data_IF_596218531597
#
_entry.id   IF_596218531597
#
_cell.length_a   1.000
_cell.length_b   1.000
_cell.length_c   1.000
_cell.angle_alpha   90.00
_cell.angle_beta   90.00
_cell.angle_gamma   90.00
#
_symmetry.space_group_name_H-M   'P 1'
#
loop_
_entity.id
_entity.type
_entity.pdbx_description
1 polymer ?
#
# COMPACT_ATOMS: atom_id res chain seq x y z
N UNK A 1 35.68 17.46 22.16
CA UNK A 1 34.94 16.19 20.87
C UNK A 1 33.87 17.09 20.88
N UNK A 2 33.47 16.57 19.75
CA UNK A 2 31.84 17.10 19.24
C UNK A 2 30.76 15.60 19.58
N UNK A 3 29.98 16.76 20.20
CA UNK A 3 28.49 15.78 21.00
C UNK A 3 27.49 15.64 20.14
N UNK A 4 27.09 14.16 19.61
CA UNK A 4 26.09 13.67 18.34
C UNK A 4 24.81 13.57 19.08
N UNK A 5 23.96 14.37 18.60
CA UNK A 5 22.71 14.31 19.11
C UNK A 5 21.58 13.71 17.98
N UNK A 6 20.75 12.86 18.73
CA UNK A 6 19.64 12.50 17.45
C UNK A 6 18.60 13.47 17.36
N UNK A 7 18.52 13.99 15.74
CA UNK A 7 17.69 14.91 15.47
C UNK A 7 16.38 14.56 14.56
N UNK A 8 16.13 12.95 14.30
CA UNK A 8 15.42 12.54 14.24
C UNK A 8 13.85 13.18 13.82
N UNK A 9 13.53 13.21 15.34
CA UNK A 9 12.07 13.75 16.10
C UNK A 9 11.53 15.25 15.38
N UNK A 10 13.09 16.10 14.58
CA UNK A 10 12.51 17.22 14.58
C UNK A 10 12.44 16.88 12.62
N UNK A 11 12.63 16.09 11.96
CA UNK A 11 12.40 15.96 11.04
C UNK A 11 10.86 15.09 10.42
N UNK A 12 10.74 14.31 11.50
CA UNK A 12 9.30 14.20 11.64
C UNK A 12 8.43 14.91 11.87
N UNK A 13 8.70 15.91 12.86
CA UNK A 13 7.40 16.74 13.20
C UNK A 13 7.42 17.66 12.11
N UNK A 14 8.47 17.83 11.41
CA UNK A 14 8.34 18.79 10.40
C UNK A 14 7.27 18.57 8.88
N UNK A 15 7.57 17.01 8.96
CA UNK A 15 6.92 16.37 7.82
C UNK A 15 5.86 15.68 7.71
N UNK A 16 5.38 15.04 8.67
CA UNK A 16 3.70 14.33 9.51
C UNK A 16 2.71 15.37 9.30
N UNK A 17 3.08 16.71 8.94
CA UNK A 17 1.46 17.66 8.41
C UNK A 17 1.86 18.18 7.52
N UNK A 18 0.98 17.68 6.34
CA UNK A 18 1.43 18.09 4.78
C UNK A 18 0.83 19.29 4.45
N UNK A 19 1.19 20.69 3.82
CA UNK A 19 0.48 21.64 3.04
C UNK A 19 -0.38 21.16 1.89
N UNK A 20 -1.06 22.15 1.37
CA UNK A 20 -1.94 21.52 0.46
C UNK A 20 -1.18 21.37 -0.63
N UNK A 21 0.15 21.57 -1.32
CA UNK A 21 0.82 21.77 -2.42
C UNK A 21 1.63 20.16 -1.84
N UNK A 22 2.29 19.94 -0.94
CA UNK A 22 2.42 18.45 -0.89
C UNK A 22 1.32 17.36 -0.95
N UNK A 23 0.01 17.91 -0.63
CA UNK A 23 -1.02 16.81 -0.68
C UNK A 23 -1.33 16.90 -2.31
N UNK A 24 -1.12 18.01 -3.33
CA UNK A 24 -1.43 17.99 -4.50
C UNK A 24 -0.09 17.24 -5.10
N UNK A 25 1.12 17.39 -4.98
CA UNK A 25 2.14 16.26 -5.22
C UNK A 25 1.96 14.62 -4.86
N UNK A 26 1.10 14.29 -3.91
CA UNK A 26 0.80 13.09 -3.38
C UNK A 26 -0.41 12.46 -4.55
N UNK A 27 -1.31 13.46 -4.26
CA UNK A 27 -2.68 12.86 -5.14
C UNK A 27 -1.90 12.96 -6.67
N UNK A 28 -1.14 13.87 -7.07
CA UNK A 28 -0.68 13.33 -8.37
C UNK A 28 0.12 11.86 -8.80
N UNK A 29 1.21 11.17 -7.67
CA UNK A 29 1.57 10.67 -7.80
C UNK A 29 0.50 9.01 -7.48
N UNK A 30 -0.55 9.37 -6.60
CA UNK A 30 -1.37 8.58 -6.59
C UNK A 30 -2.06 7.67 -8.12
N UNK A 31 -2.44 9.01 -8.28
CA UNK A 31 -3.16 9.48 -9.63
C UNK A 31 -2.34 8.54 -11.22
N UNK A 32 -0.97 8.71 -10.70
CA UNK A 32 0.03 7.86 -12.17
C UNK A 32 0.32 6.12 -11.60
N UNK A 33 0.17 5.93 -10.27
CA UNK A 33 0.20 4.87 -9.73
C UNK A 33 -1.25 3.97 -10.38
N UNK A 34 -2.20 4.52 -10.40
CA UNK A 34 -3.32 4.11 -10.57
C UNK A 34 -3.50 3.87 -12.33
N UNK A 35 -3.14 4.55 -12.74
CA UNK A 35 -2.68 4.96 -14.34
C UNK A 35 -1.79 3.90 -14.98
N UNK A 36 -1.05 3.09 -14.24
CA UNK A 36 0.18 2.20 -14.21
C UNK A 36 -0.69 0.60 -14.30
N UNK A 37 -1.57 0.99 -12.66
CA UNK A 37 -2.43 -0.36 -12.43
C UNK A 37 -3.67 -0.76 -13.27
N UNK A 38 -4.11 0.26 -14.04
CA UNK A 38 -5.02 -0.45 -15.30
C UNK A 38 -4.17 -0.61 -16.41
N UNK A 39 -2.83 -0.21 -16.68
CA UNK A 39 -2.52 -0.56 -17.90
C UNK A 39 -1.87 -2.09 -17.53
N UNK A 40 -0.93 -2.25 -16.33
CA UNK A 40 -0.91 -3.23 -16.26
C UNK A 40 -1.87 -4.79 -16.03
N UNK A 41 -3.23 -4.12 -15.65
CA UNK A 41 -4.17 -4.72 -15.48
C UNK A 41 -4.14 -5.51 -16.84
N UNK A 42 -4.85 -4.47 -17.80
CA UNK A 42 -4.94 -4.77 -19.17
C UNK A 42 -3.82 -5.29 -19.77
N UNK A 43 -2.75 -5.93 -19.33
CA UNK A 43 -1.38 -6.05 -20.53
C UNK A 43 -1.18 -7.60 -20.09
N UNK A 44 -1.40 -8.08 -18.41
CA UNK A 44 -0.71 -8.88 -17.90
C UNK A 44 -1.21 -10.28 -18.53
N UNK A 45 -0.44 -11.20 -19.00
CA UNK A 45 -1.26 -12.73 -19.43
C UNK A 45 -0.16 -13.25 -18.37
N UNK A 46 -1.02 -14.98 -18.52
CA UNK A 46 0.05 -16.42 -17.92
C UNK A 46 1.19 -16.30 -19.12
N UNK A 47 2.33 -16.42 -18.82
CA UNK A 47 3.30 -16.47 -20.03
C UNK A 47 3.96 -15.49 -19.85
N UNK A 48 3.83 -14.54 -19.33
CA UNK A 48 4.87 -12.95 -18.91
C UNK A 48 5.59 -13.05 -17.77
N UNK A 49 6.85 -12.22 -17.39
CA UNK A 49 7.20 -12.09 -16.56
C UNK A 49 7.34 -11.12 -15.69
N UNK A 50 7.36 -11.47 -14.06
CA UNK A 50 7.53 -9.97 -13.31
C UNK A 50 7.76 -8.85 -13.89
N UNK A 51 9.31 -9.34 -14.69
CA UNK A 51 10.05 -8.18 -15.22
C UNK A 51 9.33 -6.84 -16.39
N UNK A 52 8.76 -8.13 -16.53
CA UNK A 52 7.51 -7.50 -18.05
C UNK A 52 6.92 -6.26 -17.52
N UNK A 53 6.16 -7.09 -16.48
CA UNK A 53 5.18 -5.98 -15.94
C UNK A 53 5.31 -4.92 -14.85
N UNK A 54 6.37 -5.06 -14.64
CA UNK A 54 7.24 -3.41 -13.86
C UNK A 54 7.46 -3.15 -15.31
N UNK A 55 8.18 -3.19 -16.27
CA UNK A 55 8.64 -2.65 -17.60
C UNK A 55 7.34 -1.71 -18.23
N UNK A 56 6.21 -2.27 -17.98
CA UNK A 56 4.89 -1.60 -18.21
C UNK A 56 4.44 -0.59 -17.53
N UNK A 57 4.35 -1.14 -16.34
CA UNK A 57 4.23 0.06 -14.85
C UNK A 57 5.15 1.77 -15.55
N UNK A 58 6.37 1.20 -15.26
CA UNK A 58 7.56 1.97 -15.59
C UNK A 58 7.06 2.48 -16.85
N UNK A 59 6.72 2.59 -17.56
CA UNK A 59 7.35 3.42 -19.43
C UNK A 59 5.33 4.12 -18.63
N UNK A 60 4.85 3.80 -18.43
CA UNK A 60 3.24 4.60 -17.78
C UNK A 60 3.77 5.70 -17.08
N UNK A 61 4.20 5.55 -15.47
CA UNK A 61 4.39 6.48 -14.64
C UNK A 61 5.44 7.50 -15.88
N UNK A 62 6.35 7.19 -16.17
CA UNK A 62 7.80 8.14 -16.84
C UNK A 62 7.20 8.85 -18.13
N UNK A 63 6.11 8.07 -19.12
CA UNK A 63 5.63 9.03 -20.16
C UNK A 63 4.56 9.72 -19.24
N UNK A 64 3.95 9.71 -18.47
CA UNK A 64 2.80 10.78 -17.89
C UNK A 64 3.43 11.98 -16.88
N UNK A 65 4.70 11.74 -16.60
CA UNK A 65 5.74 13.15 -16.30
C UNK A 65 6.13 12.37 -14.31
N UNK A 66 5.86 11.26 -13.94
CA UNK A 66 6.73 11.20 -12.79
C UNK A 66 7.97 11.05 -13.54
N UNK A 67 8.56 11.74 -12.31
CA UNK A 67 10.04 11.85 -12.04
C UNK A 67 11.37 11.01 -11.57
N UNK A 68 10.50 10.04 -10.74
CA UNK A 68 11.01 8.12 -10.55
C UNK A 68 9.89 7.53 -10.18
N UNK A 69 10.49 6.56 -9.65
CA UNK A 69 9.78 5.68 -8.80
C UNK A 69 9.54 5.96 -7.33
N UNK A 70 8.24 5.91 -6.53
CA UNK A 70 8.01 6.66 -5.06
C UNK A 70 8.96 5.55 -4.49
N UNK A 71 8.70 4.15 -5.02
CA UNK A 71 9.66 2.65 -3.97
C UNK A 71 9.71 2.16 -5.44
N UNK A 72 10.71 0.82 -5.22
CA UNK A 72 11.00 0.23 -6.72
C UNK A 72 10.21 -0.82 -6.64
N UNK A 73 9.38 -0.54 -8.08
CA UNK A 73 8.07 -1.25 -8.27
C UNK A 73 8.37 -2.74 -8.21
N UNK A 74 7.50 -3.28 -7.82
CA UNK A 74 7.01 -4.66 -7.94
C UNK A 74 5.55 -5.18 -8.51
N UNK A 75 5.79 -6.40 -9.75
CA UNK A 75 4.49 -7.30 -9.90
C UNK A 75 5.06 -8.33 -9.35
N UNK A 76 4.56 -9.14 -8.45
CA UNK A 76 4.73 -10.72 -8.19
C UNK A 76 3.77 -11.69 -8.80
N UNK A 77 4.71 -12.85 -9.46
CA UNK A 77 3.54 -13.89 -9.06
C UNK A 77 3.46 -14.54 -8.02
N UNK A 78 2.54 -15.85 -7.82
CA UNK A 78 1.74 -16.09 -6.30
C UNK A 78 3.27 -16.56 -5.48
N UNK A 79 4.11 -17.41 -6.42
CA UNK A 79 5.11 -17.78 -6.15
C UNK A 79 5.93 -16.55 -5.02
N UNK A 80 6.45 -15.23 -5.31
CA UNK A 80 6.61 -14.23 -5.30
C UNK A 80 6.45 -13.27 -3.96
N UNK A 81 5.07 -13.41 -3.75
CA UNK A 81 3.99 -13.03 -2.57
C UNK A 81 4.80 -13.09 -1.48
N UNK A 82 5.10 -14.01 -1.13
CA UNK A 82 5.30 -14.55 0.26
C UNK A 82 6.13 -14.18 0.92
N UNK A 83 7.05 -12.74 0.56
CA UNK A 83 7.40 -11.98 1.03
C UNK A 83 6.62 -10.88 1.06
N UNK A 84 6.54 -9.64 1.76
CA UNK A 84 5.37 -8.43 1.83
C UNK A 84 6.53 -7.12 1.30
N UNK A 85 8.04 -7.39 1.11
CA UNK A 85 8.83 -6.62 0.18
C UNK A 85 9.91 -7.82 -0.46
N UNK A 86 10.20 -7.47 -1.96
CA UNK A 86 10.91 -8.20 -2.74
C UNK A 86 11.44 -7.57 -4.02
N UNK A 87 11.87 -8.20 -4.56
CA UNK A 87 12.33 -7.92 -6.17
C UNK A 87 11.35 -8.31 -7.25
N UNK A 88 10.81 -7.79 -7.96
CA UNK A 88 10.42 -9.08 -9.48
C UNK A 88 11.85 -9.17 -9.87
N UNK A 89 11.47 -10.94 -10.67
CA UNK A 89 12.58 -11.79 -11.54
C UNK A 89 11.98 -11.94 -12.90
N UNK A 90 12.70 -13.01 -13.27
CA UNK A 90 12.27 -13.54 -14.25
C UNK A 90 10.88 -14.79 -14.67
N UNK A 91 10.29 -14.81 -13.46
CA UNK A 91 9.36 -15.84 -12.90
C UNK A 91 8.17 -15.83 -13.70
N UNK A 92 7.60 -16.18 -14.56
CA UNK A 92 6.73 -16.09 -15.48
C UNK A 92 5.14 -16.35 -14.34
N UNK A 93 4.21 -15.69 -14.70
CA UNK A 93 2.78 -15.75 -14.51
C UNK A 93 2.16 -17.09 -14.54
N UNK A 94 1.33 -17.56 -13.96
CA UNK A 94 1.04 -19.07 -14.02
C UNK A 94 -1.47 -18.39 -14.26
N UNK A 95 -1.31 -19.43 -15.18
CA UNK A 95 -3.23 -19.23 -14.75
C UNK A 95 -3.51 -20.18 -13.57
N UNK A 96 -3.87 -18.72 -13.08
CA UNK A 96 -4.72 -18.73 -11.68
C UNK A 96 -4.00 -17.82 -10.18
N UNK A 97 -2.58 -17.44 -10.66
CA UNK A 97 -1.96 -16.75 -9.80
C UNK A 97 -2.63 -15.63 -9.04
N UNK A 98 -2.40 -15.62 -7.91
CA UNK A 98 -2.87 -14.50 -7.05
C UNK A 98 -1.29 -13.37 -7.42
N UNK A 99 -1.68 -12.35 -8.23
CA UNK A 99 -0.93 -11.50 -8.73
C UNK A 99 -1.02 -10.34 -7.70
N UNK A 100 0.80 -9.79 -6.87
CA UNK A 100 0.38 -8.65 -6.63
C UNK A 100 1.30 -7.49 -7.18
N UNK A 101 0.48 -6.47 -7.41
CA UNK A 101 1.58 -5.12 -7.99
C UNK A 101 1.34 -4.36 -6.39
N UNK A 102 2.97 -3.84 -6.49
CA UNK A 102 3.10 -2.45 -5.93
C UNK A 102 3.59 -1.47 -6.64
N UNK A 103 2.44 -0.45 -6.98
CA UNK A 103 3.24 0.46 -8.09
C UNK A 103 2.99 1.95 -7.50
N UNK A 104 4.32 2.81 -8.16
CA UNK A 104 4.47 3.74 -7.23
C UNK A 104 5.34 4.73 -8.32
N UNK A 105 4.85 6.34 -8.30
CA UNK A 105 5.29 7.59 -8.73
C UNK A 105 6.08 8.33 -7.84
N UNK A 106 6.94 9.35 -8.64
CA UNK A 106 7.31 10.32 -7.62
C UNK A 106 7.31 11.53 -8.21
N UNK A 107 6.40 12.45 -7.40
CA UNK A 107 6.30 14.27 -8.13
C UNK A 107 6.89 15.14 -7.27
N UNK A 108 7.68 15.71 -7.66
CA UNK A 108 8.42 16.60 -6.74
C UNK A 108 9.01 16.30 -5.31
N UNK A 109 9.36 15.23 -5.39
CA UNK A 109 10.26 14.56 -4.54
C UNK A 109 9.22 13.62 -3.52
N UNK A 110 7.68 13.62 -3.78
CA UNK A 110 6.93 13.09 -3.19
C UNK A 110 6.32 11.44 -3.56
N UNK A 111 6.31 10.56 -2.54
CA UNK A 111 6.47 9.30 -3.30
C UNK A 111 4.75 8.96 -2.53
N UNK A 112 3.96 8.64 -3.70
CA UNK A 112 3.04 7.55 -4.01
C UNK A 112 3.22 6.35 -3.69
N UNK A 113 2.62 5.09 -3.70
CA UNK A 113 2.36 3.77 -3.69
C UNK A 113 1.44 3.13 -4.09
N UNK A 114 0.68 2.32 -4.19
CA UNK A 114 -0.33 1.37 -3.91
C UNK A 114 -0.13 -0.12 -3.79
N UNK A 115 -0.56 -0.92 -3.53
CA UNK A 115 -0.67 -2.50 -3.12
C UNK A 115 -1.87 -3.24 -3.74
N UNK A 116 -2.12 -3.90 -4.29
CA UNK A 116 -3.65 -4.11 -4.76
C UNK A 116 -2.76 -5.96 -5.63
N UNK A 117 -3.75 -6.91 -4.89
CA UNK A 117 -3.72 -7.62 -5.28
C UNK A 117 -4.75 -8.09 -6.69
N UNK A 118 -4.14 -9.32 -7.45
CA UNK A 118 -5.53 -9.32 -8.65
C UNK A 118 -5.43 -10.99 -9.19
N UNK A 119 -6.37 -11.51 -9.53
CA UNK A 119 -6.59 -13.20 -9.55
C UNK A 119 -5.96 -13.21 -11.42
N UNK A 120 -5.25 -14.19 -12.03
CA UNK A 120 -5.21 -14.73 -13.28
C UNK A 120 -5.98 -15.73 -13.35
N UNK A 121 -7.45 -15.67 -13.33
CA UNK A 121 -8.01 -16.49 -13.37
C UNK A 121 -9.45 -16.39 -12.32
N UNK A 122 -10.16 -17.42 -12.06
CA UNK A 122 -11.11 -17.74 -11.05
C UNK A 122 -10.39 -18.01 -9.82
N UNK A 123 -10.85 -16.96 -8.73
CA UNK A 123 -10.71 -17.05 -7.26
C UNK A 123 -11.30 -17.66 -6.24
N UNK A 124 -10.88 -18.86 -6.00
CA UNK A 124 -12.20 -19.33 -5.02
C UNK A 124 -12.27 -20.20 -3.82
N UNK A 125 -12.64 -20.34 -3.08
CA UNK A 125 -12.09 -21.22 -1.34
C UNK A 125 -11.51 -20.28 -0.56
N UNK A 126 -10.23 -20.83 0.04
CA UNK A 126 -10.21 -20.35 1.36
C UNK A 126 -8.96 -19.18 0.43
N UNK A 127 -8.29 -19.31 -0.84
CA UNK A 127 -7.45 -18.28 -1.45
C UNK A 127 -8.67 -17.08 -1.25
N UNK A 128 -10.00 -17.12 -2.02
CA UNK A 128 -11.12 -16.00 -1.81
C UNK A 128 -10.88 -15.43 -0.54
N UNK A 129 -11.57 -16.23 0.48
CA UNK A 129 -11.89 -15.99 1.59
C UNK A 129 -10.61 -15.13 2.08
N UNK A 130 -9.36 -15.46 2.04
CA UNK A 130 -8.09 -14.31 2.35
C UNK A 130 -7.93 -13.01 1.61
N UNK A 131 -8.15 -12.89 0.56
CA UNK A 131 -8.19 -11.90 -0.61
C UNK A 131 -9.23 -11.23 0.38
N UNK A 132 -10.42 -11.45 0.17
CA UNK A 132 -11.20 -10.70 0.77
C UNK A 132 -11.30 -10.17 2.38
N UNK A 133 -10.70 -10.76 3.33
CA UNK A 133 -10.04 -10.38 4.75
C UNK A 133 -9.22 -9.66 4.47
N UNK A 134 -8.23 -9.59 3.51
CA UNK A 134 -7.07 -8.15 3.47
C UNK A 134 -7.90 -7.34 3.24
N UNK A 135 -8.89 -7.08 2.25
CA UNK A 135 -9.53 -5.98 1.67
C UNK A 135 -10.28 -5.48 2.64
N UNK A 136 -11.29 -6.61 3.41
CA UNK A 136 -11.95 -5.72 4.86
C UNK A 136 -11.30 -5.39 5.90
N UNK A 137 -9.84 -5.53 6.04
CA UNK A 137 -9.11 -5.29 6.84
C UNK A 137 -8.47 -4.01 6.60
N UNK A 138 -8.24 -3.69 5.24
CA UNK A 138 -7.92 -2.33 4.51
C UNK A 138 -9.08 -1.63 5.03
N UNK A 139 -10.26 -2.21 4.71
CA UNK A 139 -11.42 -0.82 4.63
C UNK A 139 -11.51 -0.21 6.14
N UNK A 140 -12.05 -1.33 7.19
CA UNK A 140 -11.53 -1.13 8.48
C UNK A 140 -10.79 -0.18 8.96
N UNK A 141 -9.85 -0.33 8.75
CA UNK A 141 -8.66 0.40 8.67
C UNK A 141 -8.82 2.15 8.34
N UNK A 142 -9.37 1.98 7.57
CA UNK A 142 -9.67 3.49 6.86
C UNK A 142 -10.86 4.06 7.67
N UNK A 143 -11.81 3.41 8.02
CA UNK A 143 -13.24 3.79 9.00
C UNK A 143 -12.63 4.24 10.43
N UNK A 144 -11.51 3.43 10.70
CA UNK A 144 -10.95 3.54 12.17
C UNK A 144 -10.03 5.36 12.25
N UNK A 145 -9.52 6.05 11.41
CA UNK A 145 -8.85 6.60 10.87
C UNK A 145 -9.85 8.15 10.68
N UNK A 146 -9.68 9.13 12.18
CA UNK A 146 -10.29 10.72 12.16
C UNK A 146 -8.86 11.12 12.73
N UNK A 147 -9.24 12.48 12.87
CA UNK A 147 -8.61 13.56 13.74
C UNK A 147 -8.56 13.18 15.28
N UNK A 148 -7.44 13.30 16.33
CA UNK A 148 -7.92 12.70 17.87
C UNK A 148 -7.87 11.33 17.67
N UNK A 149 -7.91 10.74 17.36
CA UNK A 149 -7.62 9.07 17.41
C UNK A 149 -6.40 8.52 17.53
N UNK A 150 -5.83 8.35 18.76
CA UNK A 150 -4.77 7.54 19.29
C UNK A 150 -3.91 6.74 18.27
N UNK A 151 -3.15 6.90 17.70
CA UNK A 151 -2.55 5.64 16.53
C UNK A 151 -2.25 4.72 16.94
N UNK A 152 -2.04 4.26 18.41
CA UNK A 152 -1.52 3.36 18.98
C UNK A 152 -2.67 2.30 19.38
N UNK A 153 -3.99 3.00 19.13
CA UNK A 153 -5.22 2.18 19.85
C UNK A 153 -5.35 1.81 18.79
N UNK A 154 -5.84 2.30 17.05
CA UNK A 154 -5.86 1.80 15.74
C UNK A 154 -4.75 0.50 15.99
N UNK A 155 -4.08 0.53 15.85
CA UNK A 155 -3.06 -0.77 15.79
C UNK A 155 -3.33 -1.94 16.84
N UNK A 156 -3.72 -1.62 18.19
CA UNK A 156 -4.31 -2.69 19.03
C UNK A 156 -5.26 -3.36 18.59
N UNK A 157 -5.95 -2.59 18.17
CA UNK A 157 -7.82 -3.02 17.62
C UNK A 157 -7.17 -4.01 16.14
N UNK A 158 -6.58 -3.24 15.17
CA UNK A 158 -6.12 -3.89 14.08
C UNK A 158 -5.77 -5.32 14.26
N UNK A 159 -4.63 -5.51 15.34
CA UNK A 159 -4.20 -6.80 15.64
C UNK A 159 -5.44 -7.72 16.60
N UNK A 160 -6.28 -7.00 16.88
CA UNK A 160 -7.49 -7.58 17.50
C UNK A 160 -8.19 -8.43 16.15
N UNK A 161 -8.42 -7.52 15.43
CA UNK A 161 -9.52 -7.56 14.60
C UNK A 161 -8.96 -8.88 13.51
N UNK A 162 -7.43 -9.02 13.60
CA UNK A 162 -7.37 -10.16 12.97
C UNK A 162 -7.55 -11.38 13.59
N UNK A 163 -7.42 -11.27 15.31
CA UNK A 163 -7.57 -12.51 16.08
C UNK A 163 -9.10 -12.74 16.13
N UNK A 164 -10.03 -11.71 16.13
CA UNK A 164 -11.53 -11.78 16.49
C UNK A 164 -12.13 -12.86 14.95
N UNK A 165 -10.98 -12.52 13.62
CA UNK A 165 -11.39 -12.97 12.17
C UNK A 165 -10.80 -13.88 12.45
N UNK A 166 -10.43 -14.82 13.16
CA UNK A 166 -9.69 -15.82 13.24
C UNK A 166 -7.65 -16.29 12.17
N UNK A 167 -7.02 -14.81 11.59
CA UNK A 167 -6.28 -14.69 11.35
C UNK A 167 -5.37 -14.21 11.94
N UNK A 168 -5.30 -14.57 13.06
CA UNK A 168 -3.56 -14.31 13.41
C UNK A 168 -2.77 -14.93 13.52
N UNK A 169 -2.36 -15.82 13.18
CA UNK A 169 -1.38 -16.62 12.72
C UNK A 169 -1.03 -16.08 11.32
N UNK A 170 -1.73 -15.28 10.53
CA UNK A 170 -1.39 -14.27 9.30
C UNK A 170 -0.97 -13.03 9.79
N UNK A 171 -1.41 -12.76 10.75
CA UNK A 171 -0.73 -11.51 10.89
C UNK A 171 0.91 -11.09 10.69
N UNK A 172 1.34 -10.18 10.19
CA UNK A 172 2.41 -9.54 9.95
C UNK A 172 2.99 -8.18 10.65
N UNK A 173 2.09 -7.63 10.33
CA UNK A 173 2.46 -5.65 10.43
C UNK A 173 1.03 -5.17 10.38
N UNK A 174 1.23 -4.20 10.53
CA UNK A 174 0.32 -2.64 10.33
C UNK A 174 -0.28 -2.00 11.52
N UNK A 175 -1.17 -1.30 11.00
CA UNK A 175 -2.30 -1.20 9.62
C UNK A 175 -1.95 0.49 8.76
N UNK A 176 -1.00 1.20 9.73
CA UNK A 176 -0.39 2.43 9.07
C UNK A 176 0.95 2.57 9.12
N UNK A 177 1.33 2.93 7.97
CA UNK A 177 2.89 3.95 8.30
C UNK A 177 2.69 5.16 7.40
N UNK A 178 3.25 6.21 7.74
CA UNK A 178 3.20 7.72 7.11
C UNK A 178 4.15 7.32 5.47
N UNK A 179 3.81 8.30 4.79
CA UNK A 179 4.04 8.56 3.64
C UNK A 179 4.48 10.13 3.09
N UNK A 180 5.19 9.94 2.50
CA UNK A 180 5.60 11.20 1.83
C UNK A 180 6.97 11.40 0.63
N UNK A 181 7.91 12.35 1.74
CA UNK A 181 9.03 12.09 1.02
C UNK A 181 9.78 10.81 0.20
N UNK A 182 9.36 9.86 1.56
CA UNK A 182 9.82 8.60 1.50
C UNK A 182 8.63 7.82 1.61
N UNK A 183 8.61 6.79 0.91
CA UNK A 183 6.99 6.26 0.66
C UNK A 183 6.55 5.33 2.31
N UNK A 184 7.99 4.93 3.28
CA UNK A 184 7.56 4.19 3.90
C UNK A 184 8.69 5.36 5.26
N UNK A 185 7.86 6.22 5.71
CA UNK A 185 8.59 7.67 6.46
C UNK A 185 7.58 7.34 8.22
N UNK A 186 8.41 7.76 8.84
CA UNK A 186 7.56 8.37 10.19
C UNK A 186 6.65 9.04 10.25
N UNK A 187 5.32 9.03 11.26
CA UNK A 187 5.71 8.49 12.49
C UNK A 187 4.33 6.96 11.81
N UNK A 188 5.31 6.01 12.80
CA UNK A 188 4.15 4.69 12.29
C UNK A 188 2.80 4.34 13.22
N UNK A 189 1.73 4.02 12.75
CA UNK A 189 1.00 3.72 14.24
C UNK A 189 1.49 2.13 14.50
N UNK A 190 2.26 1.89 15.50
CA UNK A 190 2.47 0.75 16.15
C UNK A 190 1.79 0.80 17.63
N UNK A 191 1.48 -0.40 18.27
CA UNK A 191 0.71 -0.63 19.58
C UNK A 191 1.35 0.39 20.62
N UNK A 192 2.98 0.74 20.80
CA UNK A 192 3.13 1.49 21.56
C UNK A 192 3.15 3.24 20.78
N UNK A 193 2.67 3.64 19.65
CA UNK A 193 2.50 4.89 19.79
C UNK A 193 1.40 5.44 20.40
N UNK A 194 1.79 6.64 20.65
CA UNK A 194 1.74 7.77 22.04
C UNK A 194 1.09 9.34 21.17
N UNK A 195 0.70 9.07 20.38
CA UNK A 195 0.39 10.67 19.58
C UNK A 195 -0.92 10.59 18.77
N UNK A 196 -1.72 11.10 18.79
CA UNK A 196 -3.15 11.63 17.95
C UNK A 196 -2.87 11.41 16.65
N UNK A 197 -3.65 11.06 15.70
CA UNK A 197 -3.55 11.74 14.72
C UNK A 197 -4.23 12.96 14.46
N UNK A 198 -3.67 13.67 13.03
CA UNK A 198 -4.19 14.81 12.91
C UNK A 198 -4.36 15.35 11.50
N UNK A 199 -5.13 16.44 11.24
CA UNK A 199 -5.69 16.58 9.82
C UNK A 199 -4.42 16.99 9.14
N UNK A 200 -4.73 16.14 7.62
CA UNK A 200 -3.64 16.58 6.40
C UNK A 200 -2.04 15.77 6.83
N UNK A 201 -2.34 14.76 8.01
CA UNK A 201 -1.59 13.83 8.13
C UNK A 201 -1.96 12.87 7.20
N UNK A 202 -0.43 11.85 6.40
CA UNK A 202 -0.80 11.00 5.06
C UNK A 202 -0.12 10.08 5.56
N UNK A 203 -1.03 8.81 5.15
CA UNK A 203 -0.20 7.42 5.69
C UNK A 203 -0.95 6.52 3.93
N UNK A 204 -0.06 5.06 4.49
CA UNK A 204 -0.10 4.32 3.87
C UNK A 204 -1.16 3.62 4.72
N UNK A 205 -2.71 2.98 4.61
CA UNK A 205 -3.75 2.10 4.98
C UNK A 205 -2.70 0.92 4.31
N UNK A 206 -1.95 0.36 4.71
CA UNK A 206 -1.50 -1.18 3.96
C UNK A 206 -2.03 -2.14 5.28
N UNK A 207 -2.48 -3.30 4.77
CA UNK A 207 -2.73 -4.78 5.45
C UNK A 207 -1.67 -5.56 4.31
N UNK A 208 -1.18 -6.64 5.08
CA UNK A 208 -0.48 -7.66 4.72
C UNK A 208 -0.66 -9.05 5.40
N UNK A 209 -1.29 -9.93 4.97
CA UNK A 209 -1.45 -11.15 5.47
C UNK A 209 -0.56 -12.18 4.77
N UNK A 210 0.25 -13.25 6.06
CA UNK A 210 0.89 -13.86 5.23
C UNK A 210 0.57 -15.17 5.13
N UNK A 211 0.67 -16.12 4.19
CA UNK A 211 0.16 -17.66 4.32
C UNK A 211 1.53 -18.48 3.83
N UNK A 212 1.25 -19.96 3.87
CA UNK A 212 2.38 -20.25 3.86
C UNK A 212 3.17 -20.77 3.01
N UNK A 213 2.40 -20.25 1.48
CA UNK A 213 2.24 -20.66 0.31
C UNK A 213 2.62 -19.16 -0.65
N UNK A 214 1.78 -18.32 -0.09
CA UNK A 214 1.71 -17.19 -0.77
C UNK A 214 1.55 -15.94 0.32
N UNK A 215 1.07 -14.06 0.02
CA UNK A 215 0.84 -13.38 1.18
C UNK A 215 -0.04 -12.52 -0.04
N UNK A 216 -0.99 -11.66 0.72
CA UNK A 216 -1.88 -10.38 0.03
C UNK A 216 -1.82 -9.25 0.97
N UNK A 217 -0.96 -8.13 -0.01
CA UNK A 217 -1.73 -7.25 0.58
C UNK A 217 -2.24 -6.11 -0.01
N UNK A 218 -3.50 -5.14 0.32
CA UNK A 218 -3.79 -3.99 0.72
C UNK A 218 -3.60 -2.84 0.54
N UNK A 219 -2.62 -2.17 -0.24
CA UNK A 219 -2.65 -0.78 0.14
C UNK A 219 -2.72 0.43 -0.63
N UNK A 220 -3.26 1.66 -0.01
CA UNK A 220 -3.46 2.66 -0.29
C UNK A 220 -3.48 3.54 0.16
N UNK A 221 -2.89 4.94 -0.24
CA UNK A 221 -2.60 6.45 0.42
C UNK A 221 -3.78 6.52 1.11
N UNK A 222 -4.19 7.77 2.19
CA UNK A 222 -4.86 8.22 2.81
C UNK A 222 -4.49 9.24 3.11
N UNK A 223 -4.82 10.37 3.28
CA UNK A 223 -5.34 11.86 4.13
C UNK A 223 -5.88 12.06 5.50
N UNK A 224 -5.49 11.85 6.22
CA UNK A 224 -6.27 12.23 7.93
C UNK A 224 -6.97 13.44 7.48
N UNK A 225 -8.35 13.25 7.48
CA UNK A 225 -9.34 14.65 8.06
C UNK A 225 -10.22 14.36 9.03
N UNK A 226 -10.59 15.81 9.59
CA UNK A 226 -11.81 16.25 11.32
C UNK A 226 -12.36 14.84 11.39
N UNK A 227 -13.28 14.24 10.45
CA UNK A 227 -14.09 13.50 9.94
C UNK A 227 -14.08 11.80 9.92
N UNK A 228 -12.60 11.94 9.28
CA UNK A 228 -12.48 10.85 8.65
C UNK A 228 -11.01 10.44 8.02
N UNK A 229 -10.99 9.60 6.90
CA UNK A 229 -9.78 10.22 6.02
C UNK A 229 -10.36 10.12 4.72
N UNK A 230 -9.61 10.58 4.02
CA UNK A 230 -10.23 10.79 2.02
C UNK A 230 -9.00 9.60 1.71
N UNK A 231 -9.30 9.12 0.79
CA UNK A 231 -8.51 7.81 -0.11
C UNK A 231 -7.94 8.92 -0.89
N UNK A 232 -6.52 8.66 -1.30
CA UNK A 232 -5.83 9.17 -2.55
C UNK A 232 -6.01 8.22 -3.62
N UNK A 233 -6.27 7.09 -3.83
CA UNK A 233 -6.28 6.14 -5.20
C UNK A 233 -7.46 5.62 -5.26
N UNK A 234 -8.78 6.40 -5.56
CA UNK A 234 -10.19 5.67 -4.94
C UNK A 234 -10.38 4.56 -6.43
N UNK A 235 -9.87 4.75 -7.62
CA UNK A 235 -9.98 4.51 -8.66
C UNK A 235 -10.07 2.45 -8.89
N UNK A 236 -9.35 1.82 -8.55
CA UNK A 236 -8.91 0.55 -8.48
C UNK A 236 -9.93 -0.44 -8.10
N UNK A 237 -10.44 -0.25 -7.32
CA UNK A 237 -11.25 -1.08 -7.01
C UNK A 237 -13.05 -1.44 -7.90
N UNK A 238 -12.75 -0.06 -8.49
CA UNK A 238 -13.88 -0.31 -9.41
C UNK A 238 -13.46 -0.35 -10.76
N UNK A 239 -12.60 -0.58 -11.52
CA UNK A 239 -11.91 -1.11 -12.59
C UNK A 239 -12.32 -2.72 -12.93
N UNK A 240 -11.87 -3.32 -12.11
CA UNK A 240 -11.94 -4.65 -12.51
C UNK A 240 -12.26 -5.57 -11.15
N UNK A 241 -13.52 -5.68 -11.03
CA UNK A 241 -14.23 -6.64 -9.85
C UNK A 241 -14.02 -8.07 -10.16
N UNK A 242 -14.06 -7.96 -11.69
CA UNK A 242 -13.58 -9.85 -11.81
C UNK A 242 -12.72 -10.30 -12.26
N UNK A 243 -11.49 -9.29 -12.39
CA UNK A 243 -10.19 -9.59 -11.80
C UNK A 243 -9.42 -9.91 -10.53
N UNK A 244 -11.08 -10.01 -9.40
CA UNK A 244 -10.80 -9.79 -8.06
C UNK A 244 -11.15 -11.22 -7.48
N UNK A 245 -12.15 -11.75 -8.08
CA UNK A 245 -13.43 -12.59 -7.84
C UNK A 245 -14.40 -13.45 -8.51
#
# INVERSE_FOLDING_TARGET
GAEFVNAGYIMTELRQIKSENELACLREGYRLADLATKQVIKEIRPGMTELQMVGVAQRVVYENGAEYEGLPMYVFSEASTRHAISRSCYREFQKGDIVQLNLSAKIDGYSAAIGYPICLGKLEGERRDIVQFCRQAHQWTCEQVKAGVMAGDIAKKFYQYFVDNGFKDNFVYGPLHSTGIIEVEAPWAETSSMYPLQPNMTYQADTFISCPTFGVRWEKGIVVTENGCDILSPEIPEVCPELLF
#
